data_IF_302089542741
#
_entry.id   IF_302089542741
#
_cell.length_a   1.000
_cell.length_b   1.000
_cell.length_c   1.000
_cell.angle_alpha   90.00
_cell.angle_beta   90.00
_cell.angle_gamma   90.00
#
_symmetry.space_group_name_H-M   'P 1'
#
loop_
_entity.id
_entity.type
_entity.pdbx_description
1 polymer ?
#
# COMPACT_ATOMS: atom_id res chain seq x y z
N UNK A 1 -4.23 33.45 62.01
CA UNK A 1 -4.79 32.90 62.67
C UNK A 1 -6.41 33.27 61.59
N UNK A 2 -6.50 34.54 60.99
CA UNK A 2 -8.35 33.95 60.00
C UNK A 2 -8.01 33.17 58.69
N UNK A 3 -6.98 32.93 58.37
CA UNK A 3 -7.12 32.38 56.83
C UNK A 3 -7.55 30.61 57.73
N UNK A 4 -6.34 30.21 58.26
CA UNK A 4 -6.62 28.86 59.08
C UNK A 4 -8.18 28.95 60.13
N UNK A 5 -8.91 29.69 60.47
CA UNK A 5 -10.10 29.90 60.83
C UNK A 5 -11.42 30.23 60.05
N UNK A 6 -11.02 30.31 58.79
CA UNK A 6 -11.99 30.53 57.59
C UNK A 6 -12.06 29.08 56.98
N UNK A 7 -11.01 28.63 56.78
CA UNK A 7 -10.40 27.03 56.08
C UNK A 7 -11.00 26.06 57.36
N UNK A 8 -10.73 26.36 58.30
CA UNK A 8 -11.44 25.06 59.50
C UNK A 8 -13.61 25.47 59.32
N UNK A 9 -13.72 26.50 59.25
CA UNK A 9 -15.71 26.50 59.21
C UNK A 9 -16.00 25.94 57.85
N UNK A 10 -15.13 26.17 56.81
CA UNK A 10 -15.48 25.45 55.51
C UNK A 10 -15.62 24.30 55.33
N UNK A 11 -14.19 23.57 56.09
CA UNK A 11 -13.76 22.09 55.50
C UNK A 11 -14.70 21.11 56.58
N UNK A 12 -14.92 21.82 57.82
CA UNK A 12 -15.44 21.01 59.07
C UNK A 12 -17.27 20.55 58.80
N UNK A 13 -18.22 21.24 58.78
CA UNK A 13 -18.99 20.87 58.09
C UNK A 13 -19.69 19.23 57.09
N UNK A 14 -18.55 19.44 55.99
CA UNK A 14 -18.58 18.65 54.82
C UNK A 14 -18.47 16.94 55.58
N UNK A 15 -19.20 16.03 55.20
CA UNK A 15 -19.38 14.55 55.31
C UNK A 15 -18.02 14.11 54.79
N UNK A 16 -17.14 13.05 55.36
CA UNK A 16 -15.85 12.59 54.98
C UNK A 16 -16.10 12.07 53.02
N UNK A 17 -16.79 11.41 53.04
CA UNK A 17 -17.02 11.36 51.56
C UNK A 17 -17.43 12.41 50.75
N UNK A 18 -17.95 13.47 51.17
CA UNK A 18 -18.02 14.85 50.66
C UNK A 18 -16.75 15.51 50.34
N UNK A 19 -15.65 15.58 51.43
CA UNK A 19 -14.43 16.14 51.70
C UNK A 19 -13.48 15.23 50.29
N UNK A 20 -13.59 13.75 50.39
CA UNK A 20 -12.77 13.23 49.02
C UNK A 20 -13.33 13.46 48.06
N UNK A 21 -14.42 13.44 47.35
CA UNK A 21 -15.05 14.20 45.98
C UNK A 21 -14.45 15.12 46.23
N UNK A 22 -14.32 16.29 46.86
CA UNK A 22 -13.87 17.50 46.61
C UNK A 22 -12.23 17.40 46.05
N UNK A 23 -11.68 16.77 47.07
CA UNK A 23 -10.19 16.36 46.55
C UNK A 23 -10.09 15.95 45.46
N UNK A 24 -10.60 15.37 44.47
CA UNK A 24 -10.43 14.46 43.04
C UNK A 24 -11.40 14.85 42.43
N UNK A 25 -12.61 15.69 42.32
CA UNK A 25 -13.28 16.14 41.05
C UNK A 25 -12.25 18.04 41.25
N UNK A 26 -12.25 18.61 42.33
CA UNK A 26 -11.54 20.10 41.90
C UNK A 26 -10.42 19.90 40.93
N UNK A 27 -9.18 19.36 41.40
CA UNK A 27 -8.09 19.18 40.40
C UNK A 27 -8.89 18.71 39.35
N UNK A 28 -9.64 17.74 38.80
CA UNK A 28 -9.86 17.30 37.20
C UNK A 28 -10.47 18.66 36.93
N UNK A 29 -11.35 19.33 37.69
CA UNK A 29 -12.00 20.60 37.02
C UNK A 29 -11.45 21.89 36.75
N UNK A 30 -10.17 21.96 37.51
CA UNK A 30 -9.58 22.83 37.35
C UNK A 30 -8.58 23.02 36.11
N UNK A 31 -8.02 21.64 35.58
CA UNK A 31 -7.30 21.07 34.72
C UNK A 31 -7.76 20.83 33.25
N UNK A 32 -9.40 20.76 33.47
CA UNK A 32 -9.92 20.56 32.36
C UNK A 32 -10.20 22.38 32.01
N UNK A 33 -10.73 23.18 33.12
CA UNK A 33 -10.75 24.74 32.98
C UNK A 33 -9.53 24.86 32.08
N UNK A 34 -8.78 24.90 32.41
CA UNK A 34 -6.73 24.92 32.11
C UNK A 34 -6.97 24.63 30.51
N UNK A 35 -7.09 23.27 30.03
CA UNK A 35 -6.83 22.64 29.32
C UNK A 35 -7.84 23.39 28.00
N UNK A 36 -9.13 23.73 28.24
CA UNK A 36 -10.10 24.51 27.98
C UNK A 36 -9.72 26.01 27.21
N UNK A 37 -8.29 27.07 28.33
CA UNK A 37 -8.30 28.37 28.22
C UNK A 37 -6.98 28.28 27.15
N UNK A 38 -6.37 27.04 26.78
CA UNK A 38 -5.36 26.99 25.65
C UNK A 38 -6.09 26.35 24.74
N UNK A 39 -6.71 27.63 24.00
CA UNK A 39 -6.59 27.30 22.74
C UNK A 39 -5.99 28.18 21.81
N UNK A 40 -4.66 28.00 21.37
CA UNK A 40 -4.25 28.29 20.57
C UNK A 40 -4.61 27.24 19.18
N UNK A 41 -5.14 27.56 18.27
CA UNK A 41 -5.68 27.75 16.85
C UNK A 41 -4.52 26.30 16.23
N UNK A 42 -5.53 25.07 16.93
CA UNK A 42 -4.98 23.67 15.87
C UNK A 42 -6.54 22.94 15.82
N UNK A 43 -7.12 22.22 14.95
CA UNK A 43 -8.23 21.55 15.13
C UNK A 43 -7.80 20.45 16.36
N UNK A 44 -8.92 20.13 17.55
CA UNK A 44 -7.91 19.21 18.32
C UNK A 44 -7.98 17.54 17.87
N UNK A 45 -7.14 16.95 17.92
CA UNK A 45 -6.66 16.09 17.07
C UNK A 45 -7.34 14.85 18.28
N UNK A 46 -8.06 13.50 17.87
CA UNK A 46 -8.42 12.80 18.67
C UNK A 46 -7.79 12.00 20.28
N UNK A 47 -8.59 12.17 21.04
CA UNK A 47 -7.85 11.72 22.64
C UNK A 47 -7.19 10.72 22.57
N UNK A 48 -6.14 10.07 22.82
CA UNK A 48 -5.71 8.96 23.07
C UNK A 48 -5.82 8.52 24.27
N UNK A 49 -6.79 7.81 24.68
CA UNK A 49 -7.14 7.00 25.88
C UNK A 49 -6.19 6.19 26.27
N UNK A 50 -5.14 5.61 27.20
CA UNK A 50 -4.27 4.40 26.86
C UNK A 50 -4.57 3.32 27.42
N UNK A 51 -5.51 2.88 27.54
CA UNK A 51 -6.39 1.63 27.79
C UNK A 51 -7.46 0.88 27.17
N UNK A 52 -7.78 1.78 26.48
CA UNK A 52 -9.27 1.56 25.24
C UNK A 52 -8.36 1.72 23.83
N UNK A 53 -7.05 2.31 23.28
CA UNK A 53 -6.53 2.82 22.77
C UNK A 53 -6.70 1.65 21.17
N UNK A 54 -6.61 0.65 21.59
CA UNK A 54 -6.58 -0.34 20.09
C UNK A 54 -8.09 -0.90 19.86
N UNK A 55 -8.77 -1.44 21.15
CA UNK A 55 -10.16 -1.99 20.98
C UNK A 55 -11.27 -1.17 20.09
N UNK A 56 -11.17 0.11 20.54
CA UNK A 56 -11.84 1.13 19.69
C UNK A 56 -11.59 1.38 18.05
N UNK A 57 -10.40 1.10 17.73
CA UNK A 57 -9.73 1.15 16.63
C UNK A 57 -10.14 -0.40 15.55
N UNK A 58 -10.73 -1.00 16.60
CA UNK A 58 -11.06 -2.29 15.27
C UNK A 58 -11.88 -1.91 14.20
N UNK A 59 -11.27 -1.20 13.20
CA UNK A 59 -12.24 -0.41 12.24
C UNK A 59 -12.98 -2.23 11.96
N UNK A 60 -14.21 -1.86 11.95
CA UNK A 60 -15.06 -3.00 11.46
C UNK A 60 -14.83 -3.35 10.11
N UNK A 61 -13.81 -3.92 9.39
CA UNK A 61 -14.41 -4.38 8.20
C UNK A 61 -14.19 -2.80 6.68
N UNK A 62 -12.90 -2.21 7.10
CA UNK A 62 -12.46 -1.56 6.25
C UNK A 62 -11.51 -2.19 5.01
N UNK A 63 -11.78 -2.96 3.89
CA UNK A 63 -10.95 -3.63 3.00
C UNK A 63 -10.24 -2.32 2.75
N UNK A 64 -8.92 -2.65 2.87
CA UNK A 64 -8.02 -1.36 2.70
C UNK A 64 -6.99 -1.75 1.77
N UNK A 65 -6.87 -3.58 1.47
CA UNK A 65 -5.78 -3.84 0.53
C UNK A 65 -6.21 -5.01 0.09
N UNK A 66 -5.30 -5.83 -1.31
CA UNK A 66 -5.85 -7.18 -1.87
C UNK A 66 -5.61 -8.39 -0.62
N UNK A 67 -4.42 -8.08 0.37
CA UNK A 67 -4.51 -8.91 1.77
C UNK A 67 -5.66 -8.99 2.38
N UNK A 68 -6.32 -7.95 2.75
CA UNK A 68 -7.77 -7.77 3.50
C UNK A 68 -8.67 -8.62 2.98
N UNK A 69 -8.67 -8.90 1.49
CA UNK A 69 -9.82 -9.71 0.93
C UNK A 69 -9.49 -10.97 0.83
N UNK A 70 -8.52 -11.44 0.61
CA UNK A 70 -7.38 -12.96 1.25
C UNK A 70 -8.21 -13.14 2.11
N UNK A 71 -7.77 -12.65 3.58
CA UNK A 71 -7.68 -12.68 4.92
C UNK A 71 -9.31 -13.10 4.99
N UNK A 72 -10.24 -11.39 4.73
CA UNK A 72 -11.68 -12.07 4.72
C UNK A 72 -12.50 -13.74 4.40
N UNK A 73 -11.65 -13.62 2.61
CA UNK A 73 -12.18 -15.20 2.06
C UNK A 73 -12.00 -16.38 3.38
N UNK A 74 -10.61 -16.74 3.82
CA UNK A 74 -9.84 -17.37 5.03
C UNK A 74 -10.99 -17.42 6.17
N UNK A 75 -11.51 -16.14 6.76
CA UNK A 75 -12.30 -16.07 7.78
C UNK A 75 -13.40 -16.26 7.44
N UNK A 76 -14.04 -16.56 6.08
CA UNK A 76 -15.38 -17.10 6.20
C UNK A 76 -15.32 -19.09 5.36
N UNK A 77 -14.30 -18.84 5.69
CA UNK A 77 -13.87 -20.96 5.43
C UNK A 77 -14.44 -20.77 3.94
N UNK A 78 -14.18 -19.94 3.04
CA UNK A 78 -13.45 -20.41 1.47
C UNK A 78 -12.61 -20.71 1.04
N UNK A 79 -11.42 -20.44 1.80
CA UNK A 79 -9.92 -20.63 1.61
C UNK A 79 -9.48 -20.97 2.52
N UNK A 80 -8.44 -22.00 2.48
CA UNK A 80 -7.50 -22.39 3.97
C UNK A 80 -6.60 -21.54 3.88
N UNK A 81 -5.76 -21.61 5.14
CA UNK A 81 -4.78 -20.70 5.43
C UNK A 81 -3.37 -21.07 4.69
N UNK A 82 -3.53 -22.56 4.21
CA UNK A 82 -2.13 -22.43 3.03
C UNK A 82 -2.44 -22.38 1.79
N UNK A 83 -3.66 -22.07 1.34
CA UNK A 83 -4.12 -20.99 0.26
C UNK A 83 -3.63 -19.84 0.08
N UNK A 84 -3.46 -19.01 1.33
CA UNK A 84 -3.33 -17.86 1.78
C UNK A 84 -1.83 -17.77 1.37
N UNK A 85 -1.32 -18.53 2.01
CA UNK A 85 0.59 -18.08 1.72
C UNK A 85 0.58 -18.61 0.46
N UNK A 86 -0.28 -19.24 -0.18
CA UNK A 86 0.40 -20.17 -1.57
C UNK A 86 0.64 -18.85 -2.69
N UNK A 87 -1.27 -18.03 -2.50
CA UNK A 87 -1.56 -16.80 -3.32
C UNK A 87 -0.59 -15.83 -3.07
N UNK A 88 -0.11 -15.58 -1.54
CA UNK A 88 1.28 -14.46 -1.58
C UNK A 88 2.45 -14.83 -2.14
N UNK A 89 2.93 -16.05 -1.95
CA UNK A 89 4.20 -16.83 -2.57
C UNK A 89 3.74 -16.52 -4.21
N UNK A 90 2.78 -17.13 -4.91
CA UNK A 90 2.72 -16.76 -6.39
C UNK A 90 2.56 -15.07 -6.57
N UNK A 91 1.78 -14.74 -5.83
CA UNK A 91 1.78 -13.12 -6.32
C UNK A 91 3.47 -12.68 -6.68
N UNK A 92 4.40 -12.39 -5.16
CA UNK A 92 5.41 -12.44 -4.95
C UNK A 92 6.02 -12.95 -6.62
N UNK A 93 6.64 -13.79 -6.48
CA UNK A 93 7.61 -14.95 -8.08
C UNK A 93 6.85 -14.25 -9.08
N UNK A 94 5.52 -14.23 -9.60
CA UNK A 94 4.88 -13.35 -10.77
C UNK A 94 5.30 -12.58 -10.56
N UNK A 95 5.24 -11.21 -9.73
CA UNK A 95 4.98 -10.08 -10.12
C UNK A 95 5.93 -9.19 -9.84
N UNK A 96 6.69 -9.50 -9.13
CA UNK A 96 8.13 -9.11 -8.66
C UNK A 96 8.84 -8.89 -9.17
N UNK A 97 9.90 -10.19 -9.28
CA UNK A 97 10.96 -10.84 -10.07
C UNK A 97 10.67 -10.29 -11.66
N UNK A 98 9.12 -10.69 -12.16
CA UNK A 98 9.44 -10.62 -13.83
C UNK A 98 9.07 -8.52 -14.17
N UNK A 99 8.56 -7.86 -12.99
CA UNK A 99 8.24 -6.91 -13.39
C UNK A 99 9.73 -6.13 -13.31
N UNK A 100 10.78 -6.67 -12.85
CA UNK A 100 11.85 -5.72 -12.57
C UNK A 100 12.78 -6.17 -13.35
N UNK A 101 12.73 -8.03 -13.80
CA UNK A 101 13.48 -7.77 -15.02
C UNK A 101 13.33 -7.51 -16.22
N UNK A 102 11.78 -6.94 -16.57
CA UNK A 102 11.36 -6.50 -17.63
C UNK A 102 11.70 -4.73 -17.61
N UNK A 103 11.88 -4.31 -16.92
CA UNK A 103 11.81 -2.91 -16.01
C UNK A 103 14.01 -2.90 -16.38
N UNK A 104 14.84 -3.49 -16.20
CA UNK A 104 16.20 -3.48 -16.06
C UNK A 104 16.55 -3.48 -17.60
N UNK A 105 16.01 -5.13 -18.25
CA UNK A 105 16.04 -4.83 -20.17
C UNK A 105 15.67 -3.19 -20.77
N UNK A 106 14.01 -3.37 -20.18
CA UNK A 106 13.53 -1.78 -20.53
C UNK A 106 14.67 -0.60 -20.86
N UNK A 107 15.13 -0.28 -19.39
CA UNK A 107 16.22 0.81 -19.09
C UNK A 107 17.46 0.39 -20.04
N UNK A 108 18.01 -1.09 -20.19
CA UNK A 108 18.98 -0.93 -20.76
C UNK A 108 19.26 -1.07 -21.91
N UNK A 109 18.11 -1.14 -22.69
CA UNK A 109 17.94 -0.75 -23.72
C UNK A 109 17.82 0.73 -24.90
N UNK A 110 16.97 1.34 -23.63
CA UNK A 110 16.90 2.75 -23.55
C UNK A 110 18.67 3.46 -23.60
N UNK A 111 19.46 2.90 -22.67
CA UNK A 111 20.57 3.18 -22.90
C UNK A 111 21.55 2.88 -23.79
N UNK A 112 21.17 1.76 -24.79
CA UNK A 112 22.05 1.57 -25.60
C UNK A 112 21.09 1.99 -26.92
N UNK A 113 20.46 2.55 -26.65
CA UNK A 113 19.75 3.27 -28.15
C UNK A 113 19.09 4.72 -27.76
N UNK A 114 19.75 6.10 -27.56
CA UNK A 114 19.70 7.40 -27.09
C UNK A 114 18.99 7.74 -28.25
N UNK A 115 18.87 7.62 -29.83
CA UNK A 115 17.88 7.58 -30.21
C UNK A 115 16.39 7.23 -30.29
N UNK A 116 15.88 6.11 -29.44
CA UNK A 116 14.90 5.96 -29.39
C UNK A 116 14.28 6.44 -27.57
N UNK A 117 15.59 6.93 -27.04
CA UNK A 117 15.60 7.27 -26.01
C UNK A 117 14.77 8.90 -26.30
N UNK A 118 15.64 9.68 -27.00
CA UNK A 118 15.56 11.14 -27.57
C UNK A 118 14.19 10.94 -27.93
N UNK A 119 13.41 10.20 -28.50
CA UNK A 119 11.91 10.19 -29.82
C UNK A 119 11.07 10.37 -28.43
N UNK A 120 10.89 9.18 -27.37
CA UNK A 120 10.35 9.22 -26.00
C UNK A 120 10.16 10.66 -24.92
N UNK A 121 11.49 11.26 -24.70
CA UNK A 121 11.35 12.14 -23.87
C UNK A 121 10.57 13.76 -25.12
N UNK A 122 10.54 13.54 -26.25
CA UNK A 122 10.42 14.62 -27.21
C UNK A 122 8.49 14.46 -27.28
N UNK A 123 7.96 12.69 -27.13
CA UNK A 123 6.30 12.49 -27.39
C UNK A 123 6.05 12.84 -25.83
N UNK A 124 6.78 12.91 -24.73
CA UNK A 124 6.32 13.46 -23.27
C UNK A 124 6.18 14.92 -22.93
N UNK A 125 7.29 15.67 -23.83
CA UNK A 125 7.35 16.67 -24.10
C UNK A 125 6.21 17.39 -24.91
N UNK A 126 5.66 16.56 -25.67
CA UNK A 126 4.75 17.82 -26.63
C UNK A 126 3.69 17.28 -26.47
N UNK A 127 3.62 16.03 -25.88
CA UNK A 127 2.18 15.67 -25.44
C UNK A 127 1.36 16.19 -24.17
N UNK A 128 2.65 15.95 -22.99
CA UNK A 128 2.43 16.37 -21.71
C UNK A 128 2.49 17.66 -21.43
N UNK A 129 3.37 18.74 -22.38
CA UNK A 129 3.93 19.77 -21.80
C UNK A 129 4.44 20.59 -20.34
N UNK A 130 5.04 19.45 -20.15
CA UNK A 130 5.56 19.78 -18.83
C UNK A 130 4.63 19.12 -17.41
N UNK A 131 3.64 18.48 -17.65
CA UNK A 131 3.23 17.71 -16.95
C UNK A 131 3.16 16.39 -16.68
N UNK A 132 3.48 15.78 -15.54
CA UNK A 132 3.87 14.40 -14.88
C UNK A 132 2.99 13.54 -15.98
N UNK A 133 4.01 12.28 -16.02
CA UNK A 133 3.32 11.25 -16.53
C UNK A 133 2.62 10.09 -15.46
N UNK A 134 1.18 9.82 -16.11
CA UNK A 134 -0.12 9.52 -14.55
C UNK A 134 -0.58 8.11 -15.46
N UNK A 135 -0.86 7.51 -15.00
CA UNK A 135 -1.99 5.92 -15.19
C UNK A 135 -3.36 7.13 -16.67
N UNK A 136 -3.77 7.63 -16.14
CA UNK A 136 -4.90 8.47 -17.12
C UNK A 136 -4.41 9.00 -18.29
N UNK A 137 -3.25 9.81 -18.39
CA UNK A 137 -2.68 10.23 -19.22
C UNK A 137 -1.64 9.41 -20.13
N UNK A 138 -1.56 7.88 -19.98
CA UNK A 138 -0.17 6.97 -20.71
C UNK A 138 -0.98 6.72 -21.64
N UNK A 139 -2.47 7.02 -22.03
CA UNK A 139 -3.17 6.60 -23.27
C UNK A 139 -2.67 7.65 -24.50
N UNK A 140 -2.33 8.69 -24.02
CA UNK A 140 -1.73 9.68 -24.94
C UNK A 140 -0.19 9.68 -25.22
N UNK A 141 0.57 8.67 -25.12
CA UNK A 141 1.80 8.46 -25.14
C UNK A 141 1.86 7.02 -26.18
N UNK A 142 1.29 7.21 -26.86
CA UNK A 142 1.60 5.93 -27.94
C UNK A 142 3.10 5.12 -28.35
N UNK A 143 3.96 6.09 -28.56
CA UNK A 143 5.26 5.88 -28.74
C UNK A 143 5.63 5.07 -27.60
N UNK A 144 5.73 5.44 -26.52
CA UNK A 144 6.28 5.07 -25.40
C UNK A 144 5.33 3.85 -24.99
N UNK A 145 4.17 3.25 -25.29
CA UNK A 145 3.38 2.26 -24.90
C UNK A 145 4.32 1.39 -26.08
N UNK A 146 4.41 1.63 -27.27
CA UNK A 146 5.09 0.96 -28.63
C UNK A 146 6.15 0.28 -28.36
N UNK A 147 6.89 0.82 -27.22
CA UNK A 147 8.62 0.75 -26.86
C UNK A 147 8.33 -0.25 -25.67
N UNK A 148 7.81 -0.02 -24.65
CA UNK A 148 7.66 -0.73 -23.69
C UNK A 148 7.30 -2.26 -23.76
N UNK A 149 5.73 -2.25 -24.79
CA UNK A 149 5.38 -3.46 -25.30
C UNK A 149 5.56 -4.31 -26.42
N UNK A 150 7.32 -3.61 -26.78
CA UNK A 150 7.98 -3.95 -28.39
C UNK A 150 8.26 -5.43 -28.33
N UNK A 151 7.02 -6.15 -28.48
CA UNK A 151 7.35 -7.84 -29.41
C UNK A 151 8.02 -8.41 -29.14
N UNK A 152 7.84 -9.54 -28.39
CA UNK A 152 8.70 -10.60 -28.63
C UNK A 152 8.21 -11.57 -29.50
N UNK A 153 8.94 -11.76 -30.80
CA UNK A 153 8.85 -13.01 -31.41
C UNK A 153 9.12 -14.28 -31.21
N UNK A 154 8.14 -14.82 -30.50
CA UNK A 154 8.53 -16.39 -30.03
C UNK A 154 8.80 -17.61 -31.57
N UNK A 155 9.82 -18.00 -31.23
CA UNK A 155 10.65 -18.67 -31.86
C UNK A 155 10.93 -20.22 -31.76
N UNK A 156 10.21 -21.29 -32.73
CA UNK A 156 10.50 -22.52 -32.36
C UNK A 156 12.44 -22.76 -31.86
N UNK A 157 12.63 -23.79 -31.04
CA UNK A 157 13.76 -24.03 -31.01
C UNK A 157 15.20 -24.14 -32.72
N UNK A 158 15.75 -24.04 -32.25
CA UNK A 158 17.08 -24.50 -33.94
C UNK A 158 16.79 -25.73 -34.55
N UNK A 159 15.91 -26.85 -34.07
CA UNK A 159 15.58 -27.65 -34.52
C UNK A 159 13.83 -28.13 -35.01
N UNK A 160 12.92 -27.17 -34.28
CA UNK A 160 11.78 -27.58 -34.93
C UNK A 160 10.90 -26.53 -35.59
N UNK A 161 9.61 -26.99 -36.10
CA UNK A 161 9.31 -25.88 -37.54
C UNK A 161 7.86 -24.83 -37.08
N UNK A 162 7.62 -25.48 -35.48
CA UNK A 162 6.56 -25.07 -34.89
C UNK A 162 6.36 -25.38 -33.28
N UNK A 163 6.13 -24.73 -32.23
CA UNK A 163 6.02 -24.51 -31.18
C UNK A 163 4.60 -25.65 -30.74
N UNK A 164 5.16 -26.35 -30.03
CA UNK A 164 3.56 -27.33 -29.71
C UNK A 164 2.76 -26.42 -28.36
N UNK A 165 1.70 -26.16 -28.30
CA UNK A 165 0.91 -25.38 -27.59
C UNK A 165 -0.08 -25.90 -26.77
N UNK A 166 -0.16 -27.28 -27.13
CA UNK A 166 -1.54 -28.21 -26.79
C UNK A 166 -1.38 -29.19 -25.53
N UNK A 167 -0.34 -28.37 -24.71
CA UNK A 167 -0.48 -29.03 -23.57
C UNK A 167 -0.76 -27.96 -22.45
N UNK A 168 -1.74 -28.25 -21.23
CA UNK A 168 -2.25 -27.31 -20.07
C UNK A 168 -1.66 -26.24 -19.81
N UNK A 169 -0.71 -25.50 -20.10
CA UNK A 169 -0.26 -24.41 -19.33
C UNK A 169 -0.77 -24.50 -17.73
N UNK A 170 0.39 -24.84 -17.07
CA UNK A 170 0.69 -24.67 -15.31
C UNK A 170 0.58 -22.86 -15.63
N UNK A 171 0.02 -22.66 -14.15
CA UNK A 171 -0.40 -21.41 -14.02
C UNK A 171 0.46 -20.43 -14.21
N UNK A 172 1.68 -20.77 -14.00
CA UNK A 172 2.88 -19.95 -14.26
C UNK A 172 3.92 -21.15 -14.32
N UNK A 173 4.30 -21.28 -16.11
CA UNK A 173 5.40 -22.12 -16.38
C UNK A 173 6.32 -22.84 -16.08
N UNK A 174 5.77 -23.80 -14.79
CA UNK A 174 7.20 -24.62 -14.12
C UNK A 174 7.34 -26.35 -14.23
N UNK A 175 5.90 -26.59 -15.65
CA UNK A 175 6.24 -27.20 -16.75
C UNK A 175 5.91 -27.31 -17.71
N UNK A 176 6.99 -26.28 -18.43
CA UNK A 176 7.72 -26.18 -19.86
C UNK A 176 8.37 -27.82 -19.03
N UNK A 177 7.88 -28.80 -20.45
CA UNK A 177 8.35 -30.18 -20.39
C UNK A 177 9.92 -30.29 -20.51
N UNK A 178 10.48 -31.31 -20.20
CA UNK A 178 12.24 -31.32 -20.14
C UNK A 178 12.79 -31.38 -21.13
N UNK A 179 12.55 -30.73 -22.28
CA UNK A 179 13.06 -30.30 -23.48
C UNK A 179 12.76 -29.23 -24.20
N UNK A 180 12.12 -28.52 -24.21
CA UNK A 180 11.49 -27.08 -24.57
C UNK A 180 12.60 -26.20 -24.41
N UNK A 181 13.65 -25.43 -24.71
CA UNK A 181 13.99 -24.59 -25.46
C UNK A 181 13.17 -23.57 -25.91
N UNK A 182 12.46 -22.49 -25.31
CA UNK A 182 11.83 -21.16 -25.73
C UNK A 182 13.02 -20.21 -26.26
N UNK A 183 13.10 -19.78 -27.55
CA UNK A 183 13.81 -18.86 -28.26
C UNK A 183 13.40 -17.42 -28.10
N UNK A 184 13.03 -16.44 -27.41
CA UNK A 184 12.80 -14.96 -27.85
C UNK A 184 13.94 -14.54 -28.17
N UNK A 185 13.58 -13.66 -29.15
CA UNK A 185 14.53 -12.35 -30.03
C UNK A 185 13.99 -11.72 -30.06
N UNK A 186 14.86 -10.58 -29.49
CA UNK A 186 14.36 -9.09 -29.54
C UNK A 186 14.20 -8.93 -31.20
N UNK A 187 13.78 -8.09 -31.95
CA UNK A 187 12.97 -7.89 -33.35
C UNK A 187 14.11 -6.68 -33.19
N UNK A 188 14.77 -6.36 -34.15
CA UNK A 188 15.53 -5.21 -34.01
C UNK A 188 15.22 -4.62 -35.36
N UNK A 189 14.28 -3.17 -34.81
CA UNK A 189 13.99 -2.63 -35.64
C UNK A 189 14.83 -1.31 -36.52
#
# INVERSE_FOLDING_TARGET
MLLVSVVTKFIFPMSPLAFGLTIFFVPLLTYIISSMASSSKLPPGPLSIPIFGNWLQVDKHKITCAMDHIIDAQMKGEISEENVIYIVENINVAAIETTLWSMEWAIAELVNHPEIQHKIREEIANVLKGKEVTESNLHELPYLQATLVSKFEMKPPSAMEKIDVTEKGGQFSLHIANHSTVVFNPINS
#
